data_IF_706170753273
#
_entry.id   IF_706170753273
#
_cell.length_a   1.000
_cell.length_b   1.000
_cell.length_c   1.000
_cell.angle_alpha   90.00
_cell.angle_beta   90.00
_cell.angle_gamma   90.00
#
_symmetry.space_group_name_H-M   'P 1'
#
loop_
_entity.id
_entity.type
_entity.pdbx_description
1 polymer ?
#
# COMPACT_ATOMS: atom_id res chain seq x y z
N UNK A 1 25.96 -26.34 34.48
CA UNK A 1 24.87 -25.92 34.37
C UNK A 1 23.87 -24.48 33.92
N UNK A 2 24.18 -24.21 32.67
CA UNK A 2 23.62 -22.47 32.54
C UNK A 2 22.43 -22.50 32.47
N UNK A 3 21.64 -21.81 33.14
CA UNK A 3 20.33 -21.49 33.13
C UNK A 3 20.44 -20.29 31.95
N UNK A 4 19.85 -21.36 30.54
CA UNK A 4 19.59 -19.82 29.64
C UNK A 4 18.04 -19.26 29.63
N UNK A 5 18.06 -18.03 30.72
CA UNK A 5 17.17 -17.18 30.60
C UNK A 5 16.36 -16.45 29.86
N UNK A 6 15.57 -17.01 29.12
CA UNK A 6 14.11 -17.05 28.00
C UNK A 6 14.26 -15.23 28.42
N UNK A 7 14.74 -14.18 27.62
CA UNK A 7 13.82 -12.97 27.76
C UNK A 7 12.65 -12.82 27.29
N UNK A 8 11.25 -12.14 27.39
CA UNK A 8 10.35 -12.75 27.06
C UNK A 8 10.68 -11.81 25.97
N UNK A 9 10.32 -12.05 24.42
CA UNK A 9 10.55 -11.25 23.39
C UNK A 9 8.53 -10.57 23.13
N UNK A 10 8.85 -9.54 23.72
CA UNK A 10 7.70 -8.82 23.21
C UNK A 10 7.52 -9.00 21.91
N UNK A 11 5.99 -9.77 21.40
CA UNK A 11 5.86 -9.11 20.29
C UNK A 11 5.54 -8.00 19.76
N UNK A 12 6.17 -7.68 18.42
CA UNK A 12 5.72 -6.36 17.84
C UNK A 12 4.47 -5.41 18.30
N UNK A 13 4.30 -4.57 18.21
CA UNK A 13 2.44 -4.21 17.96
C UNK A 13 2.76 -2.36 17.95
N UNK A 14 1.31 -2.47 17.11
CA UNK A 14 1.50 -0.85 16.90
C UNK A 14 0.50 0.01 17.81
N UNK A 15 1.23 0.90 18.49
CA UNK A 15 0.45 2.13 20.04
C UNK A 15 -0.02 3.11 18.85
N UNK A 16 -1.74 3.35 19.09
CA UNK A 16 -1.78 4.56 18.57
C UNK A 16 -1.07 5.49 19.36
N UNK A 17 -0.64 7.11 17.91
CA UNK A 17 -0.32 8.23 18.23
C UNK A 17 -1.53 8.99 18.15
N UNK A 18 -2.00 8.81 17.56
CA UNK A 18 -3.11 10.17 17.09
C UNK A 18 -4.23 9.05 15.78
N UNK A 19 -5.11 9.71 15.76
CA UNK A 19 -6.63 9.91 14.59
C UNK A 19 -7.36 11.02 14.43
N UNK A 20 -7.44 10.80 12.94
CA UNK A 20 -8.24 11.62 12.55
C UNK A 20 -9.50 11.03 11.64
N UNK A 21 -10.50 11.80 12.21
CA UNK A 21 -11.94 11.86 11.65
C UNK A 21 -12.13 12.61 10.74
N UNK A 22 -12.53 11.82 9.26
CA UNK A 22 -12.60 12.58 8.31
C UNK A 22 -14.48 12.13 7.91
N UNK A 23 -14.35 13.08 6.47
CA UNK A 23 -15.54 12.93 6.24
C UNK A 23 -15.77 11.34 4.67
N UNK A 24 -14.51 11.27 4.43
CA UNK A 24 -14.82 9.45 3.59
C UNK A 24 -13.37 9.23 3.53
N UNK A 25 -13.12 7.94 4.30
CA UNK A 25 -11.94 7.18 3.90
C UNK A 25 -12.29 5.90 3.71
N UNK A 26 -11.44 5.35 2.51
CA UNK A 26 -11.98 4.44 1.16
C UNK A 26 -11.20 3.23 1.29
N UNK A 27 -10.07 4.15 0.62
CA UNK A 27 -8.80 2.86 -0.42
C UNK A 27 -7.11 3.26 0.59
N UNK A 28 -7.25 4.35 0.85
CA UNK A 28 -5.50 4.05 1.37
C UNK A 28 -5.09 5.59 1.96
N UNK A 29 -4.17 5.66 2.32
CA UNK A 29 -3.15 6.90 2.39
C UNK A 29 -1.66 6.87 2.35
N UNK A 30 -1.59 8.28 1.52
CA UNK A 30 -0.26 8.66 1.66
C UNK A 30 -0.03 9.69 2.43
N UNK A 31 1.29 9.89 2.78
CA UNK A 31 2.30 10.51 3.43
C UNK A 31 3.18 11.37 2.79
N UNK A 32 3.80 12.81 3.25
CA UNK A 32 4.64 13.43 3.10
C UNK A 32 5.37 13.60 4.30
N UNK A 33 6.15 15.39 4.45
CA UNK A 33 6.72 15.67 5.40
C UNK A 33 5.61 15.92 6.57
N UNK A 34 4.61 17.30 6.14
CA UNK A 34 3.63 17.90 6.26
C UNK A 34 2.72 17.79 6.44
N UNK A 35 1.75 16.40 5.26
CA UNK A 35 0.80 16.52 4.84
C UNK A 35 0.15 14.81 4.89
N UNK A 36 -0.89 14.44 5.34
CA UNK A 36 -1.31 13.52 4.53
C UNK A 36 -2.10 13.24 3.62
N UNK A 37 -2.24 12.49 2.53
CA UNK A 37 -3.38 12.53 1.79
C UNK A 37 -4.45 10.98 1.56
N UNK A 38 -5.66 11.27 1.18
CA UNK A 38 -6.45 10.32 1.45
C UNK A 38 -6.51 9.93 0.27
N UNK A 39 -6.71 8.52 -0.33
CA UNK A 39 -7.10 7.98 -1.44
C UNK A 39 -8.53 7.31 -1.58
N UNK A 40 -9.30 7.45 -2.21
CA UNK A 40 -10.66 7.16 -2.44
C UNK A 40 -10.68 6.86 -3.93
N UNK A 41 -11.90 5.73 -4.27
CA UNK A 41 -11.91 5.07 -5.41
C UNK A 41 -11.53 6.34 -6.59
N UNK A 42 -12.29 7.35 -6.57
CA UNK A 42 -12.15 8.51 -7.68
C UNK A 42 -12.31 9.36 -6.93
N UNK A 43 -11.63 10.12 -5.60
CA UNK A 43 -11.29 11.47 -5.19
C UNK A 43 -10.05 11.17 -4.39
N UNK A 44 -9.09 12.41 -3.94
CA UNK A 44 -8.11 12.70 -3.44
C UNK A 44 -8.21 13.67 -2.49
N UNK A 45 -8.02 13.84 -0.89
CA UNK A 45 -8.03 14.73 -0.42
C UNK A 45 -6.75 14.91 0.48
N UNK A 46 -6.09 15.72 0.58
CA UNK A 46 -4.79 16.60 1.22
C UNK A 46 -5.14 16.86 2.85
N UNK A 47 -4.60 17.02 3.66
CA UNK A 47 -4.74 17.50 4.94
C UNK A 47 -3.37 17.46 5.55
N UNK A 48 -2.91 18.64 6.85
CA UNK A 48 -2.19 18.56 7.37
C UNK A 48 -2.25 17.77 8.67
N UNK A 49 -0.66 17.25 8.79
CA UNK A 49 -0.33 16.48 10.02
C UNK A 49 -0.80 16.84 11.46
N UNK A 50 -0.64 17.82 11.58
CA UNK A 50 -0.77 18.91 12.76
C UNK A 50 -2.12 18.80 13.40
N UNK A 51 -3.06 19.29 12.67
CA UNK A 51 -4.55 18.80 13.18
C UNK A 51 -5.49 18.35 12.22
N UNK A 52 -4.94 17.62 10.93
CA UNK A 52 -6.08 17.32 10.24
C UNK A 52 -6.90 18.27 9.23
N UNK A 53 -6.33 19.27 8.90
CA UNK A 53 -7.00 20.22 8.33
C UNK A 53 -7.00 20.20 6.98
N UNK A 54 -8.30 19.69 6.19
CA UNK A 54 -8.32 19.75 4.65
C UNK A 54 -7.64 21.02 4.16
N UNK A 55 -6.63 20.79 3.43
CA UNK A 55 -5.92 22.16 2.65
C UNK A 55 -6.28 21.95 1.05
N UNK A 56 -6.20 20.71 0.20
CA UNK A 56 -7.04 20.51 -0.99
C UNK A 56 -7.87 19.25 -1.40
N UNK A 57 -8.38 19.23 -2.28
CA UNK A 57 -9.55 17.72 -2.71
C UNK A 57 -9.45 18.17 -4.28
N UNK A 58 -9.43 16.57 -4.88
CA UNK A 58 -9.47 16.96 -6.32
C UNK A 58 -10.66 15.26 -6.46
N UNK A 59 -11.24 15.54 -7.14
CA UNK A 59 -12.40 14.67 -8.05
C UNK A 59 -12.04 14.28 -9.53
N UNK A 60 -12.29 12.75 -9.87
CA UNK A 60 -12.36 13.00 -10.92
C UNK A 60 -14.10 12.55 -11.83
N UNK A 61 -13.92 13.97 -12.46
CA UNK A 61 -15.05 14.39 -13.11
C UNK A 61 -15.07 13.87 -14.24
N UNK A 62 -14.06 13.44 -15.31
CA UNK A 62 -14.34 12.67 -16.30
C UNK A 62 -14.67 10.79 -15.97
N UNK A 63 -15.18 10.26 -15.07
CA UNK A 63 -15.51 8.75 -14.61
C UNK A 63 -14.16 7.88 -15.65
N UNK A 64 -12.88 8.46 -15.96
CA UNK A 64 -12.40 7.56 -16.51
C UNK A 64 -11.76 6.93 -15.06
N UNK A 65 -11.37 7.28 -14.27
CA UNK A 65 -10.61 6.83 -12.99
C UNK A 65 -11.36 5.53 -12.40
N UNK A 66 -11.75 4.72 -12.17
CA UNK A 66 -12.58 3.42 -12.08
C UNK A 66 -12.38 3.08 -10.13
N UNK A 67 -10.90 3.10 -9.74
CA UNK A 67 -10.43 2.39 -8.67
C UNK A 67 -9.15 2.73 -8.52
N UNK A 68 -9.24 3.86 -7.85
CA UNK A 68 -7.62 4.57 -7.69
C UNK A 68 -7.59 3.26 -5.81
N UNK A 69 -6.38 3.12 -5.70
CA UNK A 69 -5.84 2.62 -4.33
C UNK A 69 -5.11 2.45 -3.36
N UNK A 70 -3.70 3.28 -3.70
CA UNK A 70 -2.95 3.55 -2.91
C UNK A 70 -2.27 4.68 -3.34
N UNK A 71 -1.81 5.11 -2.41
CA UNK A 71 -0.65 5.75 -2.71
C UNK A 71 0.79 6.39 -2.67
N UNK A 72 1.61 7.00 -3.26
CA UNK A 72 3.26 7.11 -2.81
C UNK A 72 3.61 8.45 -2.84
N UNK A 73 3.95 9.38 -2.19
CA UNK A 73 4.49 10.65 -2.29
C UNK A 73 6.21 10.82 -2.19
N UNK A 74 6.41 11.16 -3.99
CA UNK A 74 7.86 10.84 -4.65
C UNK A 74 8.43 12.71 -4.97
N UNK A 75 9.14 13.24 -4.10
CA UNK A 75 9.68 14.74 -4.18
C UNK A 75 8.41 15.39 -3.87
N UNK A 76 7.55 16.42 -5.30
CA UNK A 76 6.67 17.24 -5.13
C UNK A 76 5.45 16.41 -6.27
N UNK A 77 5.38 14.86 -6.28
CA UNK A 77 4.53 13.98 -6.52
C UNK A 77 3.73 13.12 -6.07
N UNK A 78 2.40 13.00 -6.64
CA UNK A 78 1.57 11.96 -5.46
C UNK A 78 1.52 11.10 -6.36
N UNK A 79 1.97 9.54 -6.26
CA UNK A 79 1.81 8.66 -7.49
C UNK A 79 0.77 8.15 -6.87
N UNK A 80 -0.50 7.60 -7.60
CA UNK A 80 -1.60 6.77 -6.87
C UNK A 80 -1.98 5.14 -7.89
N UNK A 81 -1.99 3.89 -7.50
CA UNK A 81 -2.78 2.83 -8.10
C UNK A 81 -3.86 3.12 -8.76
N UNK A 82 -3.96 2.78 -9.92
CA UNK A 82 -5.45 2.55 -10.47
C UNK A 82 -5.79 1.51 -11.26
N UNK A 83 -6.67 0.75 -11.56
CA UNK A 83 -6.88 -0.09 -11.85
C UNK A 83 -8.48 0.20 -12.81
N UNK A 84 -8.84 -0.83 -13.86
CA UNK A 84 -10.28 -1.02 -13.94
C UNK A 84 -11.21 -2.15 -12.61
N UNK A 85 -10.68 -2.32 -11.57
CA UNK A 85 -11.02 -3.45 -10.82
C UNK A 85 -12.53 -3.27 -10.19
N UNK A 86 -13.94 -3.82 -10.42
CA UNK A 86 -13.94 -5.02 -10.67
C UNK A 86 -13.39 -5.77 -12.13
N UNK A 87 -13.52 -5.46 -13.30
CA UNK A 87 -13.68 -5.80 -14.73
C UNK A 87 -12.35 -6.39 -15.21
N UNK A 88 -12.77 -7.37 -15.80
CA UNK A 88 -11.32 -8.40 -16.10
C UNK A 88 -12.01 -8.18 -17.74
N UNK A 89 -10.65 -8.08 -18.58
CA UNK A 89 -9.32 -8.44 -18.13
C UNK A 89 -8.46 -7.09 -17.26
N UNK A 90 -7.90 -6.98 -16.22
CA UNK A 90 -7.88 -6.01 -15.66
C UNK A 90 -6.50 -5.26 -16.35
N UNK A 91 -7.02 -4.01 -16.37
CA UNK A 91 -5.82 -2.59 -16.78
C UNK A 91 -5.90 -1.69 -15.61
N UNK A 92 -4.65 -1.86 -15.90
CA UNK A 92 -3.70 -0.88 -14.90
C UNK A 92 -2.90 0.39 -14.99
N UNK A 93 -2.93 1.22 -14.21
CA UNK A 93 -2.36 2.17 -14.32
C UNK A 93 -1.43 3.31 -13.30
N UNK A 94 -0.61 3.84 -13.24
CA UNK A 94 -0.07 4.81 -12.19
C UNK A 94 -1.15 6.27 -12.32
N UNK A 95 -1.49 7.23 -11.62
CA UNK A 95 -1.72 8.23 -11.80
C UNK A 95 -1.00 9.25 -11.09
N UNK A 96 -0.22 10.00 -11.77
CA UNK A 96 0.40 11.40 -11.00
C UNK A 96 -0.53 12.27 -10.85
N UNK A 97 -0.29 12.76 -9.43
CA UNK A 97 -0.92 14.26 -9.33
C UNK A 97 0.38 15.06 -8.55
N UNK A 98 0.21 16.43 -8.86
CA UNK A 98 1.05 17.56 -8.29
C UNK A 98 0.47 17.54 -6.53
N UNK A 99 1.79 17.44 -5.60
CA UNK A 99 1.57 16.89 -4.28
C UNK A 99 0.47 18.23 -3.32
N UNK A 100 0.92 19.46 -3.94
CA UNK A 100 0.95 20.50 -3.36
C UNK A 100 -0.83 21.04 -4.07
N UNK A 101 -1.33 20.66 -5.12
CA UNK A 101 -2.46 21.63 -5.72
C UNK A 101 -3.35 20.25 -6.07
N UNK A 102 -3.10 19.08 -6.03
CA UNK A 102 -3.93 17.49 -5.86
C UNK A 102 -4.46 17.78 -7.56
N UNK A 103 -3.65 18.59 -8.23
CA UNK A 103 -3.99 18.26 -10.31
C UNK A 103 -3.51 17.31 -10.46
N UNK A 104 -4.14 16.08 -11.57
CA UNK A 104 -3.61 15.25 -11.98
C UNK A 104 -2.79 15.97 -13.48
N UNK A 105 -1.42 15.13 -13.56
CA UNK A 105 -0.60 15.60 -13.95
C UNK A 105 0.35 14.80 -14.84
N UNK A 106 0.04 13.81 -15.19
CA UNK A 106 0.37 12.96 -15.97
C UNK A 106 -0.62 11.09 -15.68
N UNK A 107 -0.13 10.28 -16.62
CA UNK A 107 -0.52 8.58 -16.40
C UNK A 107 0.75 7.99 -16.63
N UNK A 108 0.77 6.55 -16.32
CA UNK A 108 1.74 5.43 -16.89
C UNK A 108 0.59 4.35 -16.93
N UNK A 109 0.35 4.30 -18.19
CA UNK A 109 -0.10 2.57 -18.51
C UNK A 109 0.43 1.45 -18.59
N UNK A 110 -0.49 0.49 -17.10
CA UNK A 110 0.46 -1.10 -17.97
C UNK A 110 -0.50 -1.75 -18.76
N UNK A 111 -0.96 -0.97 -19.30
CA UNK A 111 -1.71 -1.83 -19.88
C UNK A 111 -2.71 -2.94 -19.38
N UNK A 112 -2.89 -4.34 -20.08
CA UNK A 112 -3.80 -5.48 -19.99
C UNK A 112 -2.41 -6.04 -19.18
N UNK A 113 -2.07 -5.61 -17.91
CA UNK A 113 -1.09 -6.41 -17.42
C UNK A 113 -1.99 -7.81 -16.77
N UNK A 114 -1.14 -8.77 -16.01
CA UNK A 114 -1.98 -9.80 -15.26
C UNK A 114 -1.92 -9.79 -14.11
N UNK A 115 -2.92 -8.52 -13.39
CA UNK A 115 -3.25 -8.04 -11.87
C UNK A 115 -3.69 -6.63 -11.99
N UNK A 116 -4.76 -6.54 -10.53
CA UNK A 116 -4.81 -4.99 -10.41
C UNK A 116 -3.62 -4.49 -9.82
N UNK A 117 -2.97 -3.40 -10.73
CA UNK A 117 -2.19 -2.31 -9.25
C UNK A 117 -2.70 -2.05 -8.18
N UNK A 118 -2.25 -2.70 -6.95
CA UNK A 118 -2.68 -2.13 -5.59
C UNK A 118 -2.55 -1.74 -4.75
N UNK A 119 -0.51 -1.62 -5.06
CA UNK A 119 0.73 -0.57 -4.22
C UNK A 119 1.43 -0.09 -4.95
N UNK A 120 2.33 0.80 -5.56
CA UNK A 120 3.63 0.81 -5.57
C UNK A 120 4.32 1.81 -4.64
N UNK A 121 5.62 1.48 -5.01
CA UNK A 121 6.74 2.36 -3.73
C UNK A 121 8.12 2.24 -4.90
N UNK A 122 8.63 3.62 -4.91
CA UNK A 122 9.90 4.17 -5.47
C UNK A 122 11.26 3.96 -4.31
N UNK A 123 11.89 2.81 -4.26
CA UNK A 123 12.82 2.50 -3.81
C UNK A 123 13.95 2.15 -3.88
N UNK A 124 15.50 2.52 -3.74
CA UNK A 124 16.62 2.09 -4.31
C UNK A 124 16.95 2.16 -5.87
N UNK A 125 16.31 3.70 -6.22
CA UNK A 125 16.20 4.12 -7.54
C UNK A 125 15.54 2.96 -8.40
N UNK A 126 14.10 2.03 -8.28
CA UNK A 126 13.70 1.56 -8.72
C UNK A 126 11.87 1.81 -8.31
N UNK A 127 11.03 1.74 -9.11
CA UNK A 127 9.50 1.17 -8.81
C UNK A 127 9.32 0.30 -8.22
N UNK A 128 8.71 -0.56 -7.35
CA UNK A 128 8.16 -1.84 -6.63
C UNK A 128 6.58 -1.62 -6.95
N UNK A 129 6.22 -2.60 -7.63
CA UNK A 129 4.84 -2.23 -7.90
C UNK A 129 4.04 -3.55 -8.10
N UNK A 130 2.74 -3.88 -7.25
CA UNK A 130 2.19 -5.55 -6.81
C UNK A 130 0.83 -5.51 -7.78
N UNK A 131 0.86 -6.26 -8.40
CA UNK A 131 -0.18 -6.91 -9.57
C UNK A 131 -1.04 -7.62 -8.57
N UNK A 132 -2.20 -7.45 -7.71
CA UNK A 132 -2.78 -8.17 -7.56
C UNK A 132 -3.84 -9.16 -8.36
N UNK A 133 -3.99 -10.42 -7.86
CA UNK A 133 -4.77 -11.30 -8.37
C UNK A 133 -6.09 -11.41 -7.56
N UNK A 134 -7.06 -12.15 -7.84
CA UNK A 134 -8.43 -12.49 -6.64
C UNK A 134 -9.25 -13.56 -6.91
N UNK A 135 -9.52 -14.32 -6.03
CA UNK A 135 -10.16 -15.58 -6.10
C UNK A 135 -11.58 -15.48 -5.85
N UNK A 136 -12.12 -14.52 -6.22
CA UNK A 136 -13.64 -13.75 -6.44
C UNK A 136 -14.03 -13.64 -7.45
N UNK A 137 -15.25 -12.74 -7.21
CA UNK A 137 -16.07 -12.27 -8.47
C UNK A 137 -15.07 -11.45 -9.63
N UNK A 138 -13.71 -10.97 -9.30
CA UNK A 138 -12.51 -10.49 -9.87
C UNK A 138 -11.78 -11.33 -10.36
N UNK A 139 -11.78 -12.21 -10.52
CA UNK A 139 -11.18 -13.22 -10.86
C UNK A 139 -10.84 -13.21 -12.12
N UNK A 140 -9.94 -13.12 -12.86
CA UNK A 140 -9.60 -13.68 -14.11
C UNK A 140 -9.38 -14.92 -14.94
N UNK A 141 -10.32 -15.49 -15.75
CA UNK A 141 -10.20 -16.91 -15.53
C UNK A 141 -8.40 -17.51 -15.58
N UNK A 142 -8.71 -18.96 -15.30
CA UNK A 142 -7.97 -19.39 -14.74
C UNK A 142 -6.84 -18.65 -14.08
N UNK A 143 -7.05 -18.11 -13.29
CA UNK A 143 -5.97 -16.75 -11.96
C UNK A 143 -6.89 -16.98 -11.18
N UNK A 144 -5.89 -17.17 -9.65
CA UNK A 144 -6.68 -17.07 -8.20
C UNK A 144 -5.79 -15.79 -7.73
N UNK A 145 -5.14 -15.23 -6.48
CA UNK A 145 -4.41 -14.76 -5.82
C UNK A 145 -3.42 -15.43 -6.19
N UNK A 146 -2.82 -16.35 -6.14
CA UNK A 146 -1.78 -17.19 -6.35
C UNK A 146 -1.07 -16.34 -7.16
N UNK A 147 -1.45 -15.79 -8.31
CA UNK A 147 -0.92 -14.81 -9.22
C UNK A 147 -0.60 -13.73 -8.96
N UNK A 148 -0.80 -13.29 -7.50
CA UNK A 148 -0.27 -12.12 -6.96
C UNK A 148 0.88 -11.88 -7.05
N UNK A 149 2.03 -10.95 -8.00
CA UNK A 149 3.72 -10.03 -7.98
C UNK A 149 3.64 -8.87 -7.72
N UNK A 150 5.27 -9.19 -6.89
CA UNK A 150 5.79 -7.59 -6.75
C UNK A 150 6.52 -8.05 -8.10
N UNK A 151 6.96 -6.73 -9.39
CA UNK A 151 7.51 -6.50 -9.67
C UNK A 151 8.40 -5.44 -9.79
N UNK A 152 9.64 -5.26 -9.65
CA UNK A 152 10.25 -4.47 -9.88
C UNK A 152 10.62 -3.45 -11.57
N UNK A 153 10.75 -2.35 -11.34
CA UNK A 153 10.87 -1.66 -12.84
C UNK A 153 12.08 -0.44 -12.59
N UNK A 154 12.44 0.07 -13.43
CA UNK A 154 13.45 0.93 -13.87
C UNK A 154 12.64 2.29 -13.79
N UNK A 155 13.70 3.72 -13.35
CA UNK A 155 12.95 4.59 -13.02
C UNK A 155 11.64 5.32 -14.72
N UNK A 156 11.92 4.33 -16.09
CA UNK A 156 11.75 4.50 -16.78
C UNK A 156 10.72 3.88 -17.26
N UNK A 157 10.21 2.67 -16.21
CA UNK A 157 9.07 1.46 -15.77
C UNK A 157 9.38 0.45 -16.96
N UNK A 158 10.55 0.59 -17.48
CA UNK A 158 10.81 -1.12 -18.03
C UNK A 158 11.04 -2.02 -16.49
N UNK A 159 10.25 -3.15 -16.90
CA UNK A 159 10.62 -3.93 -16.25
C UNK A 159 11.89 -5.37 -16.07
N UNK A 160 12.68 -5.42 -14.31
CA UNK A 160 14.09 -5.78 -13.87
C UNK A 160 13.62 -6.65 -13.68
N UNK A 161 12.62 -7.23 -12.40
CA UNK A 161 12.35 -8.51 -11.97
C UNK A 161 10.98 -8.65 -11.43
N UNK A 162 10.50 -10.15 -10.94
CA UNK A 162 9.39 -10.39 -10.17
C UNK A 162 9.26 -11.47 -9.66
N UNK A 163 8.72 -11.08 -8.38
CA UNK A 163 8.43 -12.15 -7.49
C UNK A 163 7.20 -12.41 -6.94
N UNK A 164 6.54 -14.09 -6.81
CA UNK A 164 5.77 -14.12 -6.20
C UNK A 164 5.64 -13.85 -4.58
N UNK A 165 4.37 -13.74 -4.38
CA UNK A 165 3.89 -13.59 -2.81
C UNK A 165 3.82 -15.07 -2.44
N UNK A 166 4.50 -15.50 -0.69
CA UNK A 166 4.44 -16.86 0.08
C UNK A 166 2.77 -16.70 0.28
N UNK A 167 2.81 -18.60 -0.43
CA UNK A 167 1.66 -19.05 0.09
C UNK A 167 0.74 -19.38 0.78
N UNK A 168 1.53 -18.69 2.07
CA UNK A 168 0.89 -18.39 3.22
C UNK A 168 0.15 -17.40 3.84
N UNK A 169 0.97 -16.44 3.30
CA UNK A 169 0.71 -14.97 2.92
C UNK A 169 -0.59 -14.38 1.98
N UNK A 170 -0.40 -15.51 1.16
CA UNK A 170 -1.76 -15.37 -0.29
C UNK A 170 -2.97 -15.95 0.59
N UNK A 171 -2.75 -16.95 1.36
CA UNK A 171 -4.08 -17.70 2.03
C UNK A 171 -4.32 -16.83 2.80
N UNK A 172 -3.44 -16.07 3.89
CA UNK A 172 -4.40 -14.88 4.52
C UNK A 172 -5.03 -14.32 3.91
N UNK A 173 -4.41 -13.76 2.85
CA UNK A 173 -5.36 -12.32 2.10
C UNK A 173 -6.86 -13.18 1.33
N UNK A 174 -6.67 -14.29 1.08
CA UNK A 174 -8.10 -15.04 0.35
C UNK A 174 -9.12 -14.48 1.16
N UNK A 175 -10.45 -14.29 0.05
CA UNK A 175 -10.51 -14.20 -1.47
C UNK A 175 -9.61 -13.30 -2.21
N UNK A 176 -9.43 -12.03 -1.19
CA UNK A 176 -8.80 -11.02 -1.79
C UNK A 176 -7.27 -11.26 -2.11
N UNK A 177 -6.31 -10.23 -2.24
CA UNK A 177 -4.78 -9.72 -2.34
C UNK A 177 -4.61 -8.77 -1.05
N UNK A 178 -2.90 -8.56 -1.74
CA UNK A 178 -2.35 -7.31 -1.29
C UNK A 178 -2.87 -5.99 -1.51
N UNK A 179 -3.49 -5.56 -0.54
CA UNK A 179 -4.13 -4.55 -0.80
C UNK A 179 -3.21 -2.85 -0.23
N UNK A 180 -2.34 -3.10 0.06
CA UNK A 180 -1.02 -1.81 0.59
C UNK A 180 0.52 -2.67 0.62
N UNK A 181 1.50 -2.05 0.61
CA UNK A 181 2.59 -1.96 0.12
C UNK A 181 3.38 -0.82 0.15
N UNK A 182 4.74 -1.35 0.83
CA UNK A 182 5.96 0.15 0.97
C UNK A 182 7.49 -0.60 1.78
N UNK A 183 8.60 -0.21 1.51
CA UNK A 183 9.75 -0.52 1.55
C UNK A 183 9.95 0.18 3.10
N UNK A 184 10.54 -0.70 4.09
CA UNK A 184 11.26 0.04 5.49
C UNK A 184 12.30 0.79 4.72
N UNK A 185 13.27 1.75 5.21
CA UNK A 185 14.42 2.21 5.85
C UNK A 185 15.45 1.02 6.07
N UNK A 186 14.55 -0.47 7.01
CA UNK A 186 15.60 -1.11 7.25
C UNK A 186 15.73 -2.22 6.13
N UNK A 187 15.36 -2.10 4.64
CA UNK A 187 15.13 -2.90 3.71
C UNK A 187 14.04 -3.88 3.94
N UNK A 188 13.29 -4.30 4.95
CA UNK A 188 12.19 -5.46 4.30
C UNK A 188 10.91 -4.08 3.84
N UNK A 189 9.81 -5.11 3.21
CA UNK A 189 9.00 -5.17 3.00
C UNK A 189 8.05 -5.57 3.75
N UNK A 190 6.60 -3.79 3.81
CA UNK A 190 5.83 -4.35 4.15
C UNK A 190 3.92 -4.03 3.68
N UNK A 191 3.62 -4.74 3.80
CA UNK A 191 2.15 -5.15 3.29
C UNK A 191 1.38 -5.70 4.00
N UNK A 192 0.05 -5.06 3.72
CA UNK A 192 -1.30 -5.66 4.35
C UNK A 192 -1.84 -6.28 3.09
N UNK A 193 -3.28 -7.12 3.48
CA UNK A 193 -4.06 -7.94 2.94
C UNK A 193 -5.33 -6.69 3.12
N UNK A 194 -6.75 -7.36 2.58
CA UNK A 194 -7.97 -6.52 2.40
C UNK A 194 -8.39 -6.14 3.63
N UNK A 195 -8.84 -7.28 4.61
CA UNK A 195 -9.87 -7.00 5.69
C UNK A 195 -8.71 -7.10 7.07
N UNK A 196 -8.03 -8.15 7.52
CA UNK A 196 -7.53 -8.11 8.43
C UNK A 196 -6.45 -7.06 8.84
N UNK A 197 -6.20 -6.62 10.30
CA UNK A 197 -5.57 -6.02 10.95
C UNK A 197 -4.24 -6.02 11.05
N UNK A 198 -3.53 -6.27 10.04
CA UNK A 198 -2.41 -6.97 10.00
C UNK A 198 -1.48 -6.74 8.69
N UNK A 199 -0.20 -6.19 9.52
CA UNK A 199 0.45 -5.91 8.72
C UNK A 199 1.87 -6.97 8.42
N UNK A 200 2.14 -7.62 7.56
CA UNK A 200 2.87 -8.96 6.84
C UNK A 200 4.36 -7.96 6.76
N UNK A 201 5.35 -8.63 7.00
CA UNK A 201 6.73 -8.32 6.83
C UNK A 201 7.83 -9.51 5.96
N UNK A 202 7.93 -8.92 4.52
CA UNK A 202 8.42 -9.53 4.11
C UNK A 202 9.69 -9.20 3.46
N UNK A 203 10.71 -9.83 2.89
CA UNK A 203 12.12 -9.69 2.48
C UNK A 203 12.26 -10.13 1.05
N UNK A 204 13.26 -10.20 0.46
CA UNK A 204 13.76 -10.37 -1.30
C UNK A 204 14.38 -11.87 -0.76
N UNK A 205 14.26 -12.62 -1.27
CA UNK A 205 14.85 -13.73 -1.49
C UNK A 205 16.69 -13.57 -1.55
N UNK A 206 17.46 -14.73 -0.96
CA UNK A 206 19.01 -14.66 -1.64
C UNK A 206 18.74 -15.26 -2.79
N UNK A 207 17.63 -16.00 -3.06
CA UNK A 207 17.55 -16.83 -4.28
C UNK A 207 16.43 -17.18 -4.86
N UNK A 208 16.17 -17.17 -5.79
CA UNK A 208 14.46 -17.49 -6.38
C UNK A 208 13.81 -16.60 -6.60
N UNK A 209 12.71 -16.69 -6.50
CA UNK A 209 11.16 -15.63 -6.82
C UNK A 209 10.50 -15.96 -6.27
N UNK A 210 10.28 -16.23 -4.59
CA UNK A 210 9.43 -16.15 -4.37
C UNK A 210 10.05 -15.07 -2.93
N UNK A 211 9.26 -14.33 -2.51
CA UNK A 211 9.25 -13.66 -1.47
C UNK A 211 9.04 -14.25 -0.05
N UNK A 212 10.09 -13.74 0.46
CA UNK A 212 10.50 -14.54 2.32
C UNK A 212 9.59 -13.96 3.62
N UNK A 213 8.64 -14.53 3.90
CA UNK A 213 7.62 -14.25 4.87
C UNK A 213 8.44 -14.38 6.55
N UNK A 214 8.64 -13.28 6.74
CA UNK A 214 9.35 -13.12 8.25
C UNK A 214 8.22 -13.29 9.56
N UNK A 215 7.38 -12.48 9.50
CA UNK A 215 6.58 -12.14 10.98
C UNK A 215 4.77 -11.50 10.57
N UNK A 216 3.84 -11.15 11.00
CA UNK A 216 3.09 -10.56 11.25
C UNK A 216 2.94 -9.97 12.67
N UNK A 217 2.16 -8.48 12.37
CA UNK A 217 2.59 -7.59 13.28
C UNK A 217 0.97 -6.72 13.38
N UNK A 218 0.14 -6.88 14.50
CA UNK A 218 -0.84 -6.11 14.39
C UNK A 218 -1.37 -4.93 14.29
N UNK A 219 -2.17 -4.44 13.66
CA UNK A 219 -2.50 -3.11 13.94
C UNK A 219 -4.01 -2.49 14.30
N UNK A 220 -3.78 -1.47 14.62
CA UNK A 220 -5.19 -0.82 14.96
C UNK A 220 -5.99 -0.35 13.65
N UNK A 221 -5.45 -0.19 12.14
CA UNK A 221 -6.56 0.41 11.23
C UNK A 221 -6.57 -1.43 10.30
N UNK A 222 -7.79 -1.25 9.41
CA UNK A 222 -8.07 -2.56 8.77
C UNK A 222 -7.16 -3.07 7.78
N UNK A 223 -6.98 -3.73 7.28
CA UNK A 223 -6.42 -4.15 5.78
C UNK A 223 -6.64 -3.80 4.21
N UNK A 224 -5.97 -2.17 4.36
CA UNK A 224 -5.87 -1.59 3.14
C UNK A 224 -4.27 -1.01 2.86
N UNK A 225 -4.35 -0.23 1.61
CA UNK A 225 -3.65 0.81 1.68
C UNK A 225 -3.35 1.86 2.51
N UNK A 226 -1.66 1.68 3.04
CA UNK A 226 -1.59 2.71 4.39
C UNK A 226 0.12 3.30 4.08
N UNK A 227 0.42 3.95 4.49
CA UNK A 227 2.05 4.52 4.42
C UNK A 227 2.73 4.41 5.86
N UNK A 228 3.66 4.11 5.41
CA UNK A 228 5.14 4.36 6.50
C UNK A 228 5.64 6.40 6.31
N UNK A 229 5.55 6.70 6.83
CA UNK A 229 5.87 7.94 7.41
C UNK A 229 7.52 8.11 7.50
N UNK A 230 8.43 8.26 6.33
CA UNK A 230 9.82 8.89 5.93
C UNK A 230 10.45 9.76 6.85
N UNK A 231 9.53 10.62 7.03
CA UNK A 231 10.20 11.82 7.91
C UNK A 231 10.53 11.75 9.03
N UNK A 232 9.88 10.55 9.66
CA UNK A 232 10.42 10.56 11.04
C UNK A 232 11.38 9.48 10.88
N UNK A 233 12.95 9.88 11.72
CA UNK A 233 13.62 8.67 11.34
C UNK A 233 13.84 8.14 12.93
N UNK A 234 14.54 6.46 12.64
CA UNK A 234 14.35 5.48 14.23
C UNK A 234 13.50 5.40 14.34
N UNK A 235 12.01 5.58 13.70
CA UNK A 235 10.84 4.98 13.77
C UNK A 235 9.88 4.60 12.90
N UNK A 236 8.89 3.50 13.36
CA UNK A 236 8.17 3.08 12.02
C UNK A 236 6.86 3.65 12.00
N UNK A 237 6.28 4.80 11.71
CA UNK A 237 5.44 5.75 11.93
C UNK A 237 4.34 5.25 10.78
N UNK A 238 3.61 4.79 11.09
CA UNK A 238 2.40 3.92 10.05
C UNK A 238 1.26 4.43 10.34
N UNK A 239 0.59 5.17 9.06
CA UNK A 239 -0.81 5.50 8.64
C UNK A 239 -1.40 4.46 8.14
N UNK A 240 -2.48 4.38 8.55
CA UNK A 240 -3.73 3.29 8.14
C UNK A 240 -4.96 3.69 8.65
N UNK A 241 -5.70 3.06 7.71
CA UNK A 241 -7.26 3.76 7.71
C UNK A 241 -8.42 2.26 8.33
N UNK A 242 -9.58 3.13 8.95
CA UNK A 242 -10.88 2.24 9.34
C UNK A 242 -12.26 2.96 8.31
N UNK A 243 -12.39 2.02 7.41
CA UNK A 243 -13.20 2.49 6.44
C UNK A 243 -14.57 2.72 6.65
N UNK A 244 -15.36 1.99 8.11
CA UNK A 244 -16.60 2.17 9.12
C UNK A 244 -16.63 3.42 9.53
N UNK A 245 -15.23 4.02 10.41
CA UNK A 245 -15.42 4.92 11.06
C UNK A 245 -15.07 5.90 10.64
N UNK A 246 -14.85 5.99 9.03
CA UNK A 246 -13.71 7.08 8.38
C UNK A 246 -12.80 7.77 8.99
N UNK A 247 -11.87 6.84 9.68
CA UNK A 247 -10.30 7.15 10.61
C UNK A 247 -9.47 7.22 9.91
N UNK A 248 -8.36 8.43 9.24
CA UNK A 248 -6.81 8.12 9.60
C UNK A 248 -6.43 7.62 10.80
N UNK A 249 -5.46 6.67 11.34
CA UNK A 249 -5.13 6.19 12.57
C UNK A 249 -3.51 6.33 12.43
N UNK A 250 -2.82 6.84 12.78
CA UNK A 250 -0.98 7.28 13.19
C UNK A 250 -1.16 6.33 14.20
N UNK A 251 0.17 5.03 14.05
CA UNK A 251 0.84 4.38 15.27
C UNK A 251 1.95 4.45 15.03
N UNK A 252 2.82 4.13 15.54
CA UNK A 252 4.85 3.82 16.27
C UNK A 252 4.10 2.49 16.08
N UNK A 253 5.31 1.55 15.59
CA UNK A 253 5.36 0.12 15.40
C UNK A 253 6.40 -0.12 16.01
N UNK A 254 6.56 -0.55 17.49
CA UNK A 254 7.08 -1.06 18.28
C UNK A 254 8.23 -2.73 18.24
#
# INVERSE_FOLDING_TARGET
MFLYTSLPTFGQKANEIRRFQLTEVRQGVAVDEGHFYVINNHSLTKHTKSDGKQTAAWNDTTGQLKHMNSGVVIGRKLYCTHSNYPDVPMASSIEIFDAVTLRHIGSHSFGLFPGSVTWADFYQGHWWVAFANYSDKASAEGRDNRWTTLVKFTESWQQVEAWAFPANVLQAFAPKSTSGGTWGSNGLIYCTGHDKPELYVLKLPERGHTLQYLKTIPTLSEGQAFSIDRSVKNKLVFYGITRNDNYVIVSEIN
#
